data_IF_120599077855
#
_entry.id   IF_120599077855
#
_cell.length_a   1.000
_cell.length_b   1.000
_cell.length_c   1.000
_cell.angle_alpha   90.00
_cell.angle_beta   90.00
_cell.angle_gamma   90.00
#
_symmetry.space_group_name_H-M   'P 1'
#
loop_
_entity.id
_entity.type
_entity.pdbx_description
1 polymer ?
#
# COMPACT_ATOMS: atom_id res chain seq x y z
N UNK A 1 -11.83 -34.74 -22.85
CA UNK A 1 -12.67 -33.68 -22.84
C UNK A 1 -12.60 -33.00 -21.28
N UNK A 2 -11.29 -33.00 -20.91
CA UNK A 2 -11.22 -32.53 -19.40
C UNK A 2 -10.87 -30.74 -19.15
N UNK A 3 -12.04 -30.39 -18.73
CA UNK A 3 -12.54 -29.02 -18.60
C UNK A 3 -11.80 -28.52 -17.12
N UNK A 4 -10.84 -28.74 -17.45
CA UNK A 4 -9.80 -27.42 -16.46
C UNK A 4 -10.47 -26.30 -15.84
N UNK A 5 -11.14 -26.46 -14.68
CA UNK A 5 -11.42 -25.52 -13.69
C UNK A 5 -10.49 -24.24 -13.40
N UNK A 6 -10.48 -23.60 -14.52
CA UNK A 6 -9.73 -22.61 -14.00
C UNK A 6 -10.14 -21.98 -13.02
N UNK A 7 -9.67 -21.67 -11.58
CA UNK A 7 -9.96 -20.75 -10.08
C UNK A 7 -9.23 -19.80 -10.64
N UNK A 8 -10.46 -18.54 -10.69
CA UNK A 8 -10.95 -17.35 -11.48
C UNK A 8 -10.20 -16.52 -10.10
N UNK A 9 -8.92 -15.97 -9.97
CA UNK A 9 -7.96 -15.19 -8.97
C UNK A 9 -8.61 -14.26 -8.86
N UNK A 10 -9.15 -12.90 -7.88
CA UNK A 10 -9.16 -12.15 -7.83
C UNK A 10 -7.65 -11.28 -6.75
N UNK A 11 -6.98 -10.98 -7.39
CA UNK A 11 -5.49 -9.98 -7.15
C UNK A 11 -5.48 -9.07 -7.26
N UNK A 12 -6.41 -7.79 -6.86
CA UNK A 12 -6.82 -6.79 -7.53
C UNK A 12 -5.42 -5.97 -6.70
N UNK A 13 -4.51 -5.24 -7.57
CA UNK A 13 -3.85 -4.31 -7.04
C UNK A 13 -4.68 -2.83 -7.44
N UNK A 14 -4.50 -1.79 -6.63
CA UNK A 14 -4.77 -0.58 -6.30
C UNK A 14 -5.27 -0.99 -4.59
N UNK A 15 -5.68 1.01 -4.17
CA UNK A 15 -6.69 1.19 -3.53
C UNK A 15 -8.05 0.69 -3.03
N UNK A 16 -8.45 -0.38 -3.49
CA UNK A 16 -9.93 -1.58 -3.04
C UNK A 16 -9.68 -2.56 -3.94
N UNK A 17 -9.53 -3.91 -3.32
CA UNK A 17 -10.10 -4.98 -3.63
C UNK A 17 -11.43 -5.54 -3.37
N UNK A 18 -12.66 -6.14 -3.80
CA UNK A 18 -13.58 -6.27 -3.08
C UNK A 18 -14.88 -6.02 -3.55
N UNK A 19 -15.83 -6.79 -3.88
CA UNK A 19 -17.28 -6.51 -4.40
C UNK A 19 -18.48 -5.73 -3.40
N UNK A 20 -19.21 -4.91 -3.73
CA UNK A 20 -20.18 -4.22 -3.06
C UNK A 20 -21.51 -5.08 -2.58
N UNK A 21 -21.57 -5.01 -1.39
CA UNK A 21 -23.01 -5.32 -0.40
C UNK A 21 -22.98 -4.18 0.08
N UNK A 22 -24.05 -3.47 -0.23
CA UNK A 22 -24.66 -2.20 1.15
C UNK A 22 -24.45 -2.75 2.30
N UNK A 23 -23.21 -2.31 2.74
CA UNK A 23 -23.11 -2.42 4.17
C UNK A 23 -23.50 -1.33 5.26
N UNK A 24 -24.12 -1.23 6.26
CA UNK A 24 -24.70 -0.34 7.30
C UNK A 24 -23.34 0.24 8.13
N UNK A 25 -23.12 1.66 8.28
CA UNK A 25 -21.93 2.16 8.94
C UNK A 25 -21.65 0.84 10.40
N UNK A 26 -20.49 0.16 9.75
CA UNK A 26 -19.93 0.04 11.01
C UNK A 26 -19.57 0.57 12.52
N UNK A 27 -20.61 0.06 13.30
CA UNK A 27 -20.55 1.08 14.55
C UNK A 27 -19.22 0.84 15.93
N UNK A 28 -18.09 -0.59 15.38
CA UNK A 28 -16.77 -0.84 15.68
C UNK A 28 -16.06 -0.77 15.29
N UNK A 29 -14.51 -0.22 15.51
CA UNK A 29 -13.02 -0.18 14.73
C UNK A 29 -13.25 -1.48 14.50
N UNK A 30 -12.17 -1.33 12.93
CA UNK A 30 -11.65 -2.59 12.39
C UNK A 30 -10.45 -2.75 12.66
N UNK A 31 -9.83 -3.64 13.36
CA UNK A 31 -8.16 -3.47 14.05
C UNK A 31 -7.71 -4.45 13.37
N UNK A 32 -7.88 -5.83 12.94
CA UNK A 32 -7.85 -7.13 12.68
C UNK A 32 -6.50 -7.23 11.98
N UNK A 33 -6.15 -6.79 10.83
CA UNK A 33 -4.87 -6.23 9.72
C UNK A 33 -3.95 -5.80 10.45
N UNK A 34 -3.97 -4.67 11.68
CA UNK A 34 -2.58 -4.01 12.55
C UNK A 34 -2.01 -5.25 12.53
N UNK A 35 -2.51 -5.97 13.35
CA UNK A 35 -1.58 -7.56 14.05
C UNK A 35 -0.32 -8.13 12.93
N UNK A 36 -1.55 -7.99 12.33
CA UNK A 36 -1.17 -8.90 11.28
C UNK A 36 -0.22 -8.82 9.82
N UNK A 37 -0.49 -7.48 9.40
CA UNK A 37 0.24 -6.76 8.25
C UNK A 37 1.47 -6.24 9.15
N UNK A 38 2.42 -6.97 8.43
CA UNK A 38 3.92 -6.10 8.53
C UNK A 38 4.03 -4.78 8.70
N UNK A 39 4.99 -4.68 9.56
CA UNK A 39 5.46 -3.31 9.45
C UNK A 39 6.84 -2.68 9.29
N UNK A 40 7.08 -2.99 8.04
CA UNK A 40 8.86 -2.89 7.44
C UNK A 40 8.67 -1.25 7.34
N UNK A 41 10.08 -0.94 7.59
CA UNK A 41 10.18 0.69 7.80
C UNK A 41 11.27 0.67 6.26
N UNK A 42 11.26 1.73 5.24
CA UNK A 42 12.05 2.20 4.35
C UNK A 42 13.41 2.54 4.55
N UNK A 43 14.13 2.03 6.10
CA UNK A 43 15.33 2.46 6.47
C UNK A 43 16.11 1.44 7.40
N UNK A 44 15.05 0.50 7.24
CA UNK A 44 15.22 -0.74 7.68
C UNK A 44 16.54 -1.30 7.18
N UNK A 45 17.76 -1.53 8.49
CA UNK A 45 19.30 -1.62 7.68
C UNK A 45 19.87 -3.09 8.38
N UNK A 46 18.46 -3.96 8.82
CA UNK A 46 18.93 -5.09 9.11
C UNK A 46 20.04 -6.21 8.25
N UNK A 47 19.40 -5.77 7.01
CA UNK A 47 20.43 -6.65 5.26
C UNK A 47 20.84 -5.27 4.81
N UNK A 48 21.31 -4.55 5.42
CA UNK A 48 22.21 -3.31 4.83
C UNK A 48 21.51 -2.68 4.19
N UNK A 49 20.13 -2.06 4.46
CA UNK A 49 19.26 -1.29 3.68
C UNK A 49 19.34 -1.27 1.99
N UNK A 50 18.65 -0.18 1.45
CA UNK A 50 18.62 -0.43 0.07
C UNK A 50 19.86 0.76 -0.86
N UNK A 51 21.00 0.34 -0.61
CA UNK A 51 21.80 0.53 -1.64
C UNK A 51 21.46 1.13 -3.29
N UNK A 52 21.90 1.71 -4.25
CA UNK A 52 22.09 1.77 -5.35
C UNK A 52 23.44 0.78 -6.16
N UNK A 53 23.48 0.83 -7.42
CA UNK A 53 24.70 0.40 -7.75
C UNK A 53 26.10 1.08 -7.49
N UNK A 54 25.84 2.40 -7.06
CA UNK A 54 27.20 2.93 -6.22
C UNK A 54 27.13 2.85 -5.05
N UNK A 55 26.03 2.17 -3.91
CA UNK A 55 26.23 2.16 -3.16
C UNK A 55 25.61 3.12 -1.60
N UNK A 56 25.35 4.32 -2.34
CA UNK A 56 24.19 5.20 -1.51
C UNK A 56 22.73 4.69 -1.46
N UNK A 57 22.43 5.00 0.05
CA UNK A 57 21.26 4.52 0.59
C UNK A 57 20.22 5.53 -0.29
N UNK A 58 19.16 4.72 -0.59
CA UNK A 58 17.65 5.23 -1.07
C UNK A 58 16.65 5.31 0.43
N UNK A 59 16.75 4.69 1.28
CA UNK A 59 15.60 4.59 2.20
C UNK A 59 14.81 5.18 2.25
N UNK A 60 15.12 6.87 1.97
CA UNK A 60 14.50 8.01 1.59
C UNK A 60 13.48 7.68 0.82
N UNK A 61 13.56 7.23 0.10
CA UNK A 61 13.02 7.12 -1.29
C UNK A 61 12.28 5.92 -1.48
N UNK A 62 11.75 4.81 -0.67
CA UNK A 62 11.43 3.33 -0.92
C UNK A 62 10.10 3.62 -0.21
N UNK A 63 9.25 4.13 0.50
CA UNK A 63 7.88 4.64 0.75
C UNK A 63 7.04 3.98 -0.34
N UNK A 64 6.97 3.78 -1.51
CA UNK A 64 6.39 3.41 -2.50
C UNK A 64 6.17 1.46 -2.26
N UNK A 65 7.38 0.90 -2.52
CA UNK A 65 8.12 -0.05 -2.68
C UNK A 65 8.03 -0.87 -0.96
N UNK A 66 8.13 0.10 -0.43
CA UNK A 66 7.92 -0.48 0.99
C UNK A 66 6.65 -0.94 1.35
N UNK A 67 5.73 -0.10 1.59
CA UNK A 67 4.43 0.08 2.03
C UNK A 67 3.43 -1.22 1.12
N UNK A 68 4.03 -1.11 -0.84
CA UNK A 68 3.32 -2.14 -1.64
C UNK A 68 4.04 -3.66 -0.48
N UNK A 69 5.24 -3.87 -0.38
CA UNK A 69 5.45 -5.31 0.36
C UNK A 69 4.69 -5.49 1.52
N UNK A 70 4.77 -4.39 2.96
CA UNK A 70 4.24 -4.58 3.36
C UNK A 70 2.87 -5.25 3.71
N UNK A 71 2.11 -5.02 2.56
CA UNK A 71 0.59 -5.85 1.64
C UNK A 71 1.13 -6.75 1.22
N UNK A 72 1.81 -6.62 0.15
CA UNK A 72 1.88 -8.45 -0.24
C UNK A 72 2.21 -9.57 0.79
N UNK A 73 3.14 -9.00 1.75
CA UNK A 73 3.93 -9.65 2.91
C UNK A 73 2.54 -10.58 3.41
N UNK A 74 1.79 -9.59 3.97
CA UNK A 74 0.54 -10.06 4.68
C UNK A 74 -0.53 -10.81 3.53
N UNK A 75 -1.12 -10.69 2.53
CA UNK A 75 -0.93 -11.59 1.23
C UNK A 75 -0.48 -12.97 1.21
N UNK A 76 0.90 -13.32 1.29
CA UNK A 76 1.86 -14.00 0.89
C UNK A 76 1.21 -14.80 2.58
N UNK A 77 1.05 -14.27 3.60
CA UNK A 77 1.07 -15.15 4.88
C UNK A 77 -0.25 -15.89 4.90
N UNK A 78 -1.12 -15.02 3.81
CA UNK A 78 -2.73 -15.50 4.41
C UNK A 78 -2.96 -16.21 2.71
N UNK A 79 -2.26 -17.17 2.20
CA UNK A 79 -2.74 -18.11 1.05
C UNK A 79 -2.31 -17.79 -0.25
N UNK A 80 -1.38 -16.47 -0.37
CA UNK A 80 -1.17 -16.32 -1.99
C UNK A 80 0.07 -16.22 -1.86
N UNK A 81 0.69 -17.20 -1.91
CA UNK A 81 2.19 -17.89 -1.07
C UNK A 81 3.16 -17.29 -2.26
N UNK A 82 2.64 -17.30 -3.75
CA UNK A 82 3.70 -16.91 -4.69
C UNK A 82 4.15 -15.14 -4.61
N UNK A 83 3.70 -14.41 -3.78
CA UNK A 83 3.45 -12.87 -4.04
C UNK A 83 4.83 -12.57 -3.00
N UNK A 84 5.32 -13.29 -2.23
CA UNK A 84 6.88 -12.82 -1.72
C UNK A 84 7.44 -14.64 -1.35
N UNK A 85 8.38 -14.92 -1.16
CA UNK A 85 9.41 -16.03 -0.59
C UNK A 85 8.45 -16.24 0.65
N UNK A 86 8.87 -17.58 1.20
CA UNK A 86 7.88 -18.00 2.81
C UNK A 86 9.08 -18.95 3.10
N UNK A 87 10.36 -18.07 3.44
CA UNK A 87 11.58 -18.59 4.10
C UNK A 87 11.20 -18.46 5.48
N UNK A 88 11.55 -19.18 6.64
CA UNK A 88 12.19 -18.83 8.02
C UNK A 88 12.07 -17.56 8.55
N UNK A 89 13.27 -16.99 7.33
CA UNK A 89 13.57 -15.48 8.00
C UNK A 89 12.89 -13.89 7.16
N UNK A 90 11.27 -14.22 7.67
CA UNK A 90 10.14 -13.54 6.95
C UNK A 90 10.39 -12.30 6.81
N UNK A 91 11.84 -11.44 7.20
CA UNK A 91 12.15 -10.54 7.63
C UNK A 91 12.86 -10.13 6.51
N UNK A 92 13.75 -11.00 6.01
CA UNK A 92 14.63 -11.04 4.87
C UNK A 92 13.57 -10.99 3.64
N UNK A 93 12.78 -11.93 3.77
CA UNK A 93 11.98 -12.42 2.37
C UNK A 93 11.39 -10.77 2.02
N UNK A 94 10.73 -10.24 3.36
CA UNK A 94 10.28 -9.02 2.89
C UNK A 94 11.14 -7.87 2.05
N UNK A 95 12.13 -7.80 2.59
CA UNK A 95 13.76 -7.10 2.37
C UNK A 95 13.75 -7.69 0.78
N UNK A 96 13.66 -8.96 0.59
CA UNK A 96 14.19 -8.93 -1.01
C UNK A 96 13.03 -8.76 -1.83
N UNK A 97 12.19 -8.70 -1.26
CA UNK A 97 10.71 -8.32 -2.04
C UNK A 97 10.45 -6.64 -2.05
N UNK A 98 11.03 -6.16 -1.57
CA UNK A 98 11.18 -4.53 -1.37
C UNK A 98 11.90 -4.61 -2.52
N UNK A 99 13.07 -5.20 -2.86
CA UNK A 99 14.52 -4.54 -3.79
C UNK A 99 13.24 -5.35 -5.30
N UNK A 100 12.60 -6.09 -4.70
CA UNK A 100 12.61 -7.04 -6.23
C UNK A 100 11.28 -5.55 -7.01
N UNK A 101 10.40 -5.44 -6.52
CA UNK A 101 9.65 -4.06 -6.62
C UNK A 101 9.65 -3.22 -6.93
N UNK A 102 11.17 -2.78 -5.87
CA UNK A 102 11.77 -1.50 -6.46
C UNK A 102 12.61 -1.52 -7.88
N UNK A 103 12.86 -2.63 -8.50
CA UNK A 103 13.69 -2.58 -9.56
C UNK A 103 13.17 -2.01 -10.72
N UNK A 104 13.85 -1.55 -11.87
CA UNK A 104 13.68 -1.21 -13.06
C UNK A 104 12.76 -2.23 -13.82
N UNK A 105 11.79 -3.26 -13.60
CA UNK A 105 11.26 -3.66 -14.26
C UNK A 105 10.17 -3.86 -13.46
N UNK A 106 9.87 -3.80 -12.37
CA UNK A 106 8.56 -2.98 -11.59
C UNK A 106 8.05 -1.83 -11.72
N UNK A 107 8.88 -1.15 -10.51
CA UNK A 107 8.42 0.24 -9.88
C UNK A 107 9.40 1.18 -10.42
N UNK A 108 10.72 1.04 -10.46
CA UNK A 108 11.84 1.78 -11.11
C UNK A 108 12.43 2.91 -10.04
N UNK A 109 12.21 2.58 -8.39
CA UNK A 109 12.46 3.18 -7.83
C UNK A 109 14.02 3.98 -7.44
N UNK A 110 14.77 3.11 -7.55
CA UNK A 110 16.44 3.61 -8.05
C UNK A 110 16.48 4.72 -9.00
N UNK A 111 15.71 4.74 -10.44
CA UNK A 111 15.82 5.68 -10.64
C UNK A 111 15.57 7.10 -10.83
N UNK A 112 14.63 7.15 -10.07
CA UNK A 112 14.32 8.25 -9.92
C UNK A 112 13.61 8.80 -8.14
N UNK A 113 14.60 8.58 -7.75
CA UNK A 113 14.75 8.43 -5.95
C UNK A 113 13.07 8.46 -5.42
N UNK A 114 12.26 7.65 -5.85
CA UNK A 114 11.19 7.12 -5.28
C UNK A 114 10.25 7.02 -6.82
N UNK A 115 8.70 6.57 -6.31
CA UNK A 115 7.83 6.20 -6.95
C UNK A 115 6.39 7.18 -7.61
N UNK A 116 6.36 7.34 -8.74
CA UNK A 116 4.79 8.19 -8.58
C UNK A 116 3.75 7.36 -9.03
N UNK A 117 2.34 7.95 -8.96
CA UNK A 117 1.35 7.00 -9.06
C UNK A 117 1.51 5.42 -10.27
N UNK A 118 1.46 6.15 -11.30
CA UNK A 118 1.81 5.24 -12.30
C UNK A 118 2.65 4.53 -12.48
N UNK A 119 3.90 4.68 -12.24
CA UNK A 119 4.68 3.48 -12.06
C UNK A 119 4.28 2.61 -10.93
N UNK A 120 3.90 3.25 -9.71
CA UNK A 120 3.35 2.09 -8.88
C UNK A 120 2.36 1.33 -9.22
N UNK A 121 1.13 1.59 -10.34
CA UNK A 121 0.08 1.03 -10.50
C UNK A 121 0.59 -0.13 -11.65
N UNK A 122 1.36 0.25 -12.54
CA UNK A 122 1.74 -0.56 -13.61
C UNK A 122 2.83 -1.75 -13.12
N UNK A 123 3.77 -0.84 -12.09
CA UNK A 123 4.59 -2.22 -11.64
C UNK A 123 3.89 -3.21 -10.73
N UNK A 124 3.27 -2.79 -9.75
CA UNK A 124 2.55 -3.53 -9.32
C UNK A 124 1.24 -4.72 -9.97
N UNK A 125 0.82 -4.27 -11.09
CA UNK A 125 0.02 -5.01 -11.59
C UNK A 125 0.89 -6.17 -12.66
N UNK A 126 2.51 -5.01 -12.84
CA UNK A 126 3.04 -6.35 -13.57
C UNK A 126 3.74 -7.99 -12.94
N UNK A 127 3.68 -7.20 -11.74
CA UNK A 127 4.51 -7.82 -10.28
C UNK A 127 3.19 -8.84 -9.99
N UNK A 128 2.23 -8.79 -9.61
CA UNK A 128 1.02 -9.65 -9.52
C UNK A 128 1.32 -10.29 -10.52
N UNK A 129 0.32 -10.51 -12.19
CA UNK A 129 0.59 -11.01 -13.12
C UNK A 129 1.75 -12.08 -13.00
N UNK A 130 2.70 -11.84 -13.08
CA UNK A 130 4.65 -12.64 -12.74
C UNK A 130 4.45 -13.20 -11.84
N UNK A 131 3.41 -13.11 -10.72
CA UNK A 131 3.54 -13.92 -9.60
C UNK A 131 2.63 -15.65 -9.87
N UNK A 132 1.73 -15.47 -11.14
CA UNK A 132 1.12 -16.04 -11.67
C UNK A 132 -0.55 -16.12 -10.98
N UNK A 133 -0.90 -14.31 -10.99
CA UNK A 133 -2.13 -14.13 -10.13
C UNK A 133 -2.92 -13.32 -11.29
N UNK A 134 -4.23 -13.18 -10.89
CA UNK A 134 -5.25 -11.92 -11.77
C UNK A 134 -5.99 -11.35 -10.72
N UNK A 135 -6.38 -10.67 -11.03
CA UNK A 135 -7.49 -9.61 -10.30
C UNK A 135 -8.75 -9.68 -11.15
N UNK A 136 -9.45 -9.39 -9.94
CA UNK A 136 -11.14 -8.90 -10.54
C UNK A 136 -11.71 -7.16 -10.77
N UNK A 137 -10.03 -6.36 -9.97
CA UNK A 137 -10.52 -4.84 -10.30
C UNK A 137 -9.43 -4.21 -10.67
N UNK A 138 -8.89 -3.15 -10.30
CA UNK A 138 -7.39 -2.50 -10.90
C UNK A 138 -7.81 -1.02 -10.48
N UNK A 139 -9.03 -0.47 -9.22
CA UNK A 139 -9.02 0.83 -9.39
C UNK A 139 -8.80 1.96 -8.25
N UNK A 140 -8.12 3.27 -9.02
CA UNK A 140 -7.31 4.25 -8.35
C UNK A 140 -8.12 5.14 -8.22
N UNK A 141 -8.42 5.44 -7.15
CA UNK A 141 -9.27 7.40 -6.52
C UNK A 141 -8.33 8.36 -6.42
N UNK A 142 -8.52 9.63 -6.80
CA UNK A 142 -7.55 10.79 -6.21
C UNK A 142 -6.98 11.57 -7.37
N UNK A 143 -7.03 12.40 -7.66
CA UNK A 143 -7.01 13.93 -8.75
C UNK A 143 -5.68 13.12 -9.36
N UNK A 144 -4.57 12.26 -8.82
CA UNK A 144 -3.02 11.99 -9.44
C UNK A 144 -2.99 11.35 -10.99
N UNK A 145 -2.20 11.56 -12.08
CA UNK A 145 -2.80 10.86 -12.92
C UNK A 145 -2.19 9.51 -12.88
N UNK A 146 -3.02 8.14 -13.50
CA UNK A 146 -2.57 7.20 -13.55
C UNK A 146 -3.20 6.89 -15.01
N UNK A 147 -2.59 5.42 -15.54
CA UNK A 147 -3.12 5.17 -16.44
C UNK A 147 -4.98 4.39 -16.46
N UNK A 148 -5.88 4.66 -17.57
CA UNK A 148 -6.88 5.31 -17.50
C UNK A 148 -7.80 3.76 -17.19
N UNK A 149 -6.97 2.14 -17.69
CA UNK A 149 -8.00 1.13 -16.83
C UNK A 149 -7.96 1.00 -15.40
N UNK A 150 -7.00 2.07 -14.54
CA UNK A 150 -7.12 1.72 -13.35
C UNK A 150 -8.20 3.15 -12.50
N UNK A 151 -8.18 3.85 -13.53
CA UNK A 151 -8.79 5.27 -12.97
C UNK A 151 -10.41 4.76 -12.24
N UNK A 152 -11.05 5.36 -11.14
CA UNK A 152 -12.63 5.12 -11.02
C UNK A 152 -12.65 6.22 -10.11
N UNK A 153 -11.80 7.21 -9.58
CA UNK A 153 -12.46 8.38 -8.69
C UNK A 153 -11.44 9.50 -8.85
N UNK A 154 -11.74 11.06 -8.80
CA UNK A 154 -10.78 11.93 -8.56
C UNK A 154 -11.29 12.17 -7.13
N UNK A 155 -11.83 11.68 -6.40
CA UNK A 155 -12.32 12.18 -4.60
C UNK A 155 -12.08 11.02 -4.45
N UNK A 156 -11.28 10.24 -3.16
CA UNK A 156 -11.34 9.43 -2.59
C UNK A 156 -12.59 8.96 -1.34
N UNK A 157 -13.38 7.62 -1.88
CA UNK A 157 -14.24 7.93 -1.32
C UNK A 157 -14.10 7.20 0.05
N UNK A 158 -14.47 7.47 1.10
CA UNK A 158 -13.99 6.94 2.06
C UNK A 158 -14.47 5.58 2.81
N UNK A 159 -15.96 4.85 2.41
CA UNK A 159 -16.92 3.63 2.11
C UNK A 159 -15.72 2.66 1.54
N UNK A 160 -15.52 3.39 0.63
CA UNK A 160 -14.78 2.63 -0.60
C UNK A 160 -13.01 1.90 -0.05
N UNK A 161 -12.90 3.05 0.56
CA UNK A 161 -11.51 2.80 1.50
C UNK A 161 -11.31 1.98 2.55
N UNK A 162 -12.60 2.08 3.43
CA UNK A 162 -13.08 1.03 4.02
C UNK A 162 -13.22 -0.53 3.89
N UNK A 163 -14.39 -0.60 2.80
CA UNK A 163 -13.89 -2.26 2.38
C UNK A 163 -12.70 -2.64 1.95
N UNK A 164 -11.82 -1.66 1.44
CA UNK A 164 -10.88 -1.79 1.11
C UNK A 164 -9.69 -2.79 2.22
N UNK A 165 -9.99 -2.19 3.39
CA UNK A 165 -9.10 -2.21 4.09
C UNK A 165 -10.09 -3.86 4.96
N UNK A 166 -11.19 -3.91 5.05
CA UNK A 166 -11.59 -5.30 5.88
C UNK A 166 -11.98 -6.32 4.70
N UNK A 167 -11.50 -6.48 3.49
CA UNK A 167 -11.58 -7.52 2.55
C UNK A 167 -10.46 -8.90 3.16
N UNK A 168 -10.43 -9.79 3.10
CA UNK A 168 -9.86 -11.06 3.46
C UNK A 168 -8.98 -11.24 2.19
N UNK A 169 -9.16 -10.44 1.31
CA UNK A 169 -7.99 -10.84 0.40
C UNK A 169 -7.64 -9.75 -0.33
N UNK A 170 -7.44 -8.45 -0.10
CA UNK A 170 -7.57 -7.26 -0.66
C UNK A 170 -6.67 -6.33 0.40
N UNK A 171 -5.98 -5.55 -0.02
CA UNK A 171 -5.05 -4.58 0.07
C UNK A 171 -5.10 -3.24 -0.35
N UNK A 172 -4.74 -2.23 0.70
CA UNK A 172 -4.73 -0.81 0.66
C UNK A 172 -3.70 -0.02 1.08
N UNK A 173 -3.77 0.69 -0.17
CA UNK A 173 -2.27 1.90 -0.54
C UNK A 173 -2.53 3.03 -0.66
N UNK A 174 -2.09 3.94 0.56
CA UNK A 174 -2.47 5.88 -0.01
C UNK A 174 -1.53 6.51 -0.55
N UNK A 175 -1.17 6.89 -1.61
CA UNK A 175 -0.59 8.09 -1.71
C UNK A 175 -0.99 9.46 -1.30
N UNK A 176 -0.64 10.05 -0.43
CA UNK A 176 -0.95 10.99 0.51
C UNK A 176 0.40 12.39 -0.03
N UNK A 177 0.01 13.29 0.47
CA UNK A 177 0.75 14.40 0.02
C UNK A 177 0.63 15.80 1.23
N UNK A 178 2.15 16.38 1.31
CA UNK A 178 2.43 17.46 1.94
C UNK A 178 1.28 18.86 1.04
N UNK A 179 0.94 19.77 2.10
CA UNK A 179 0.41 20.69 1.17
C UNK A 179 1.24 22.18 2.36
N UNK A 180 1.63 22.76 1.67
CA UNK A 180 1.36 24.42 2.50
C UNK A 180 0.27 25.43 1.89
N UNK A 181 0.17 25.97 2.93
CA UNK A 181 -1.44 26.79 3.03
C UNK A 181 -0.30 28.46 2.72
N UNK A 182 -0.67 28.93 0.94
CA UNK A 182 -0.15 30.25 1.01
C UNK A 182 -1.40 31.15 1.68
N UNK A 183 -1.39 32.07 2.58
CA UNK A 183 -2.54 32.95 3.11
C UNK A 183 -2.70 33.94 1.84
N UNK A 184 -1.51 34.64 1.45
CA UNK A 184 -1.58 35.59 0.52
C UNK A 184 -2.43 35.29 -0.60
N UNK A 185 -2.32 33.88 -1.69
CA UNK A 185 -2.98 33.66 -2.57
C UNK A 185 -4.59 32.82 -2.06
N UNK A 186 -4.33 32.58 -0.99
CA UNK A 186 -5.59 31.34 -0.82
C UNK A 186 -5.65 29.71 -1.47
N UNK A 187 -4.17 29.76 -1.65
CA UNK A 187 -3.75 28.25 -2.25
C UNK A 187 -2.74 27.38 -1.36
N UNK A 188 -3.16 26.06 -1.97
CA UNK A 188 -2.22 25.32 -1.13
C UNK A 188 -1.16 24.82 -2.62
N UNK A 189 -0.22 24.68 -2.28
CA UNK A 189 1.07 24.12 -2.63
C UNK A 189 1.14 22.93 -2.47
N UNK A 190 1.67 21.80 -3.11
CA UNK A 190 2.17 20.40 -2.66
C UNK A 190 3.70 20.35 -2.34
N UNK A 191 4.28 19.78 -1.25
CA UNK A 191 5.56 20.25 -1.24
C UNK A 191 6.12 18.56 -1.04
N UNK A 192 5.02 17.55 -1.05
CA UNK A 192 6.20 16.51 -1.09
C UNK A 192 4.93 15.21 -1.25
N UNK A 193 4.89 14.26 -1.40
CA UNK A 193 4.65 12.72 -0.95
C UNK A 193 4.69 11.52 -0.55
N UNK A 194 3.62 10.69 -0.09
CA UNK A 194 4.37 9.46 0.50
C UNK A 194 3.46 8.79 0.44
N UNK A 195 4.26 7.52 0.27
CA UNK A 195 3.36 6.20 0.27
C UNK A 195 3.19 5.50 1.79
N UNK A 196 1.39 5.26 2.18
CA UNK A 196 1.59 4.30 3.65
C UNK A 196 0.72 3.47 3.05
N UNK A 197 0.86 2.23 4.18
CA UNK A 197 -0.01 0.90 4.26
C UNK A 197 -0.94 1.17 5.01
N UNK A 198 -2.39 0.63 4.72
CA UNK A 198 -3.65 1.43 6.03
C UNK A 198 -4.04 -0.42 6.18
N UNK A 199 -4.35 0.00 7.53
CA UNK A 199 -4.71 -1.71 8.00
C UNK A 199 -5.94 -1.52 8.95
N UNK A 200 -6.36 -0.34 9.39
CA UNK A 200 -8.12 -0.39 10.40
C UNK A 200 -8.51 0.98 9.75
N UNK A 201 -9.18 1.04 10.63
CA UNK A 201 -9.89 2.53 10.25
C UNK A 201 -11.07 2.36 11.82
N UNK A 202 -11.58 3.59 11.62
CA UNK A 202 -12.69 3.70 12.61
C UNK A 202 -12.08 3.59 14.38
N UNK A 203 -11.11 3.79 14.57
CA UNK A 203 -10.18 4.21 15.92
C UNK A 203 -9.51 5.44 15.66
N UNK A 204 -9.78 6.07 16.76
CA UNK A 204 -8.38 7.26 17.18
C UNK A 204 -7.34 6.61 18.16
N UNK A 205 -7.38 5.16 18.28
CA UNK A 205 -6.37 4.37 19.10
C UNK A 205 -6.89 4.14 20.67
N UNK A 206 -7.74 5.29 21.08
CA UNK A 206 -8.17 5.00 22.70
C UNK A 206 -10.34 4.66 22.65
N UNK A 207 -10.83 5.21 21.45
CA UNK A 207 -12.47 4.92 21.09
C UNK A 207 -12.47 5.06 19.26
N UNK A 208 -13.79 4.43 19.66
CA UNK A 208 -14.07 4.69 17.71
C UNK A 208 -14.26 5.43 17.41
N UNK A 209 -14.13 6.01 16.45
CA UNK A 209 -14.27 7.61 15.59
C UNK A 209 -14.22 6.98 14.13
N UNK A 210 -15.30 7.24 13.50
CA UNK A 210 -15.32 7.09 12.04
C UNK A 210 -14.61 7.55 11.06
N UNK A 211 -13.97 8.54 11.73
CA UNK A 211 -13.07 9.73 11.09
C UNK A 211 -11.52 9.52 10.91
N UNK A 212 -11.12 8.34 11.57
CA UNK A 212 -10.17 8.18 11.83
C UNK A 212 -9.56 6.64 10.58
N UNK A 213 -8.75 6.85 10.06
CA UNK A 213 -7.97 5.41 9.82
C UNK A 213 -6.38 4.62 10.37
N UNK A 214 -5.95 3.73 10.27
CA UNK A 214 -4.70 3.40 10.70
C UNK A 214 -3.99 3.19 9.94
N UNK A 215 -2.58 3.48 9.80
CA UNK A 215 -1.49 3.60 8.72
C UNK A 215 -0.39 2.60 9.71
N UNK A 216 0.66 2.16 8.98
CA UNK A 216 1.22 1.90 8.84
C UNK A 216 2.95 2.64 7.93
N UNK A 217 2.74 3.58 8.68
CA UNK A 217 3.71 4.87 7.60
C UNK A 217 5.61 3.74 7.86
N UNK A 218 5.85 3.75 6.48
CA UNK A 218 7.55 3.05 6.01
C UNK A 218 8.68 4.02 6.98
N UNK A 219 8.28 5.69 6.80
CA UNK A 219 9.25 6.55 6.91
C UNK A 219 10.25 6.33 8.64
N UNK A 220 11.19 7.10 7.95
CA UNK A 220 12.25 6.51 9.34
C UNK A 220 11.69 7.46 10.61
N UNK A 221 10.47 8.74 10.09
CA UNK A 221 10.11 9.42 11.18
C UNK A 221 9.52 8.80 12.38
N UNK A 222 8.94 7.54 11.76
CA UNK A 222 8.00 6.88 13.01
C UNK A 222 8.62 6.10 13.45
N UNK A 223 9.64 5.88 13.41
CA UNK A 223 10.65 5.07 14.17
C UNK A 223 11.20 3.80 13.51
N UNK A 224 12.07 3.13 14.24
CA UNK A 224 12.80 2.05 13.61
C UNK A 224 11.94 0.63 14.14
N UNK A 225 10.70 0.85 14.84
CA UNK A 225 9.72 -0.41 15.12
C UNK A 225 8.33 -0.36 15.03
N UNK A 226 7.71 -1.15 15.08
CA UNK A 226 6.04 -1.20 14.88
C UNK A 226 5.71 -0.09 15.38
N UNK A 227 4.72 0.32 14.92
CA UNK A 227 4.14 1.57 15.16
C UNK A 227 2.62 1.72 14.44
N UNK A 228 1.39 2.07 15.15
CA UNK A 228 0.19 2.34 14.46
C UNK A 228 0.11 3.81 14.35
N UNK A 229 0.15 4.26 13.54
CA UNK A 229 -0.66 6.01 13.20
C UNK A 229 -1.94 6.05 13.01
N UNK A 230 -2.33 6.88 13.61
CA UNK A 230 -4.23 7.37 13.63
C UNK A 230 -4.47 8.77 12.40
N UNK A 231 -4.52 8.28 11.70
CA UNK A 231 -5.25 9.55 10.97
C UNK A 231 -6.31 9.96 11.00
N UNK A 232 -7.08 11.07 11.21
CA UNK A 232 -7.56 11.85 11.39
C UNK A 232 -8.31 12.23 9.37
N UNK A 233 -9.13 11.79 9.19
CA UNK A 233 -9.67 12.77 7.85
C UNK A 233 -11.05 13.57 7.70
N UNK A 234 -10.60 14.98 7.07
CA UNK A 234 -12.08 15.50 7.04
C UNK A 234 -12.60 15.80 5.58
N UNK A 235 -13.99 15.29 5.73
CA UNK A 235 -14.94 14.89 4.91
C UNK A 235 -14.53 16.30 3.72
#
# INVERSE_FOLDING_TARGET
MDCLLRRGLVALAVCAVGFSVSRAPASVPYLEKIWTTPDYTQTDSAYGGFPDEYGVLHGGYFCGPTSTSNSLMWLANNGWTNLAPLTSDRKKDQHDLVETIASSTYMDAYEYDGVNPTRLANGLSQYIHDCGYEYSRFEWQGWRAVPSQFKTGTIPDLDWMRAGIEGPNTIQLWSVGWYNYHAETNEYSRDGGHWVTMVGHSSNGTAYDPNYFVIHDPAPRTGAGFANNYVHVEP
#
